data_IF_527546813573
#
_entry.id   IF_527546813573
#
_cell.length_a   1.000
_cell.length_b   1.000
_cell.length_c   1.000
_cell.angle_alpha   90.00
_cell.angle_beta   90.00
_cell.angle_gamma   90.00
#
_symmetry.space_group_name_H-M   'P 1'
#
loop_
_entity.id
_entity.type
_entity.pdbx_description
1 polymer ?
#
# COMPACT_ATOMS: atom_id res chain seq x y z
N UNK A 1 13.20 -3.72 20.58
CA UNK A 1 13.39 -2.52 20.34
C UNK A 1 11.74 -1.73 20.20
N UNK A 2 11.35 -1.68 21.62
CA UNK A 2 9.69 -0.90 21.61
C UNK A 2 9.50 0.27 21.24
N UNK A 3 8.65 1.12 20.26
CA UNK A 3 8.07 1.94 20.55
C UNK A 3 7.34 2.75 21.05
N UNK A 4 7.10 3.42 21.80
CA UNK A 4 5.84 4.24 23.02
C UNK A 4 5.17 5.14 22.26
N UNK A 5 4.24 5.12 22.33
CA UNK A 5 3.00 6.48 21.41
C UNK A 5 2.76 7.05 22.75
N UNK A 6 2.62 8.19 22.71
CA UNK A 6 2.14 8.79 23.22
C UNK A 6 1.21 10.37 22.97
N UNK A 7 -0.16 9.51 22.94
CA UNK A 7 -1.03 10.81 22.23
C UNK A 7 -1.74 11.76 23.55
N UNK A 8 -2.26 12.58 22.65
CA UNK A 8 -3.00 13.42 23.33
C UNK A 8 -4.40 13.04 23.39
N UNK A 9 -5.28 14.07 24.21
CA UNK A 9 -6.73 13.94 24.38
C UNK A 9 -7.50 13.98 23.23
N UNK A 10 -7.20 13.91 22.46
CA UNK A 10 -7.71 13.79 20.63
C UNK A 10 -6.92 12.53 19.77
N UNK A 11 -6.45 11.55 20.60
CA UNK A 11 -5.75 10.74 19.97
C UNK A 11 -4.82 10.65 18.78
N UNK A 12 -3.81 12.21 18.76
CA UNK A 12 -3.19 12.58 17.92
C UNK A 12 -2.04 12.07 18.61
N UNK A 13 -0.64 11.78 18.23
CA UNK A 13 0.68 11.52 18.46
C UNK A 13 0.92 12.69 18.87
N UNK A 14 1.77 12.49 19.38
CA UNK A 14 2.71 13.74 20.41
C UNK A 14 3.89 14.00 20.61
N UNK A 15 4.50 12.50 21.28
CA UNK A 15 5.67 12.19 21.40
C UNK A 15 5.76 10.27 21.07
N UNK A 16 7.04 10.25 20.42
CA UNK A 16 7.62 8.83 20.36
C UNK A 16 8.99 8.97 21.12
N UNK A 17 8.67 7.52 22.26
CA UNK A 17 9.73 7.81 23.36
C UNK A 17 10.09 6.04 22.72
N UNK A 18 11.39 6.17 22.57
CA UNK A 18 11.96 4.79 21.92
C UNK A 18 12.83 4.40 22.91
N UNK A 19 12.05 2.84 23.11
CA UNK A 19 13.05 1.98 23.76
C UNK A 19 14.15 0.89 23.33
N UNK A 20 15.38 1.16 23.63
CA UNK A 20 15.88 0.02 23.59
C UNK A 20 16.00 -1.19 24.34
N UNK A 21 15.61 -2.32 24.18
CA UNK A 21 16.05 -3.41 24.59
C UNK A 21 17.00 -3.70 25.92
N UNK A 22 17.94 -3.05 25.66
CA UNK A 22 19.29 -2.77 26.46
C UNK A 22 19.18 -1.82 27.92
N UNK A 23 18.77 -2.35 28.71
CA UNK A 23 18.02 -1.86 30.02
C UNK A 23 18.43 -0.69 30.33
N UNK A 24 19.60 0.43 29.59
CA UNK A 24 19.83 1.63 30.03
C UNK A 24 19.92 2.74 29.27
N UNK A 25 19.30 2.88 28.10
CA UNK A 25 19.23 3.78 27.48
C UNK A 25 17.98 4.76 27.52
N UNK A 26 18.00 5.51 28.50
CA UNK A 26 16.85 6.90 28.94
C UNK A 26 16.40 6.42 26.97
N UNK A 27 15.18 6.72 27.37
CA UNK A 27 13.75 6.39 26.08
C UNK A 27 13.77 8.28 25.24
N UNK A 28 14.86 8.08 24.05
CA UNK A 28 14.66 9.16 23.36
C UNK A 28 13.61 9.82 22.60
N UNK A 29 13.44 11.37 23.34
CA UNK A 29 12.47 11.60 22.51
C UNK A 29 12.37 12.46 20.80
N UNK A 30 11.36 12.08 20.59
CA UNK A 30 11.49 12.67 18.96
C UNK A 30 10.34 13.52 18.92
N UNK A 31 11.20 15.04 18.71
CA UNK A 31 10.42 16.18 18.88
C UNK A 31 10.43 16.74 17.79
N UNK A 32 9.50 16.21 16.58
CA UNK A 32 9.27 15.85 14.89
C UNK A 32 7.46 15.66 14.86
N UNK A 33 7.73 16.22 13.15
CA UNK A 33 6.48 15.36 12.85
C UNK A 33 6.53 14.15 12.08
N UNK A 34 5.44 13.25 12.49
CA UNK A 34 5.68 12.13 11.89
C UNK A 34 4.91 12.04 10.44
N UNK A 35 5.94 11.08 9.72
CA UNK A 35 5.60 11.23 8.74
C UNK A 35 4.62 10.59 8.29
N UNK A 36 3.38 11.12 7.14
CA UNK A 36 2.43 10.14 6.66
C UNK A 36 2.59 8.99 6.08
N UNK A 37 1.88 7.70 6.60
CA UNK A 37 2.07 6.59 6.18
C UNK A 37 1.62 6.55 4.69
N UNK A 38 2.13 5.87 3.48
CA UNK A 38 1.46 5.85 2.47
C UNK A 38 0.81 4.13 2.17
N UNK A 39 -0.67 4.04 1.45
CA UNK A 39 -0.92 2.93 1.57
C UNK A 39 -1.01 2.56 0.73
N UNK A 40 -0.06 1.30 0.76
CA UNK A 40 0.27 0.36 0.42
C UNK A 40 -0.33 -0.49 -0.20
N UNK A 41 -0.59 -1.34 -1.72
CA UNK A 41 -1.59 -2.44 -1.31
C UNK A 41 -0.54 -3.99 -0.92
N UNK A 42 -1.25 -4.53 0.12
CA UNK A 42 -0.65 -6.07 0.46
C UNK A 42 0.57 -5.63 1.15
N UNK A 43 0.72 -4.80 1.82
CA UNK A 43 1.73 -4.22 2.66
C UNK A 43 1.52 -3.73 3.92
N UNK A 44 2.44 -3.45 5.16
CA UNK A 44 1.94 -3.32 6.17
C UNK A 44 2.96 -2.28 6.52
N UNK A 45 2.44 -1.08 7.31
CA UNK A 45 3.38 0.23 7.22
C UNK A 45 4.15 0.02 8.60
N UNK A 46 5.71 -0.02 8.53
CA UNK A 46 6.18 0.13 10.06
C UNK A 46 6.64 0.62 10.21
N UNK A 47 6.61 1.56 11.71
CA UNK A 47 7.08 2.92 11.48
C UNK A 47 8.56 2.46 12.60
N UNK A 48 9.36 2.71 12.03
CA UNK A 48 11.05 2.59 12.44
C UNK A 48 11.76 4.05 12.92
N UNK A 49 12.58 3.98 14.03
CA UNK A 49 13.76 5.30 14.05
C UNK A 49 14.86 5.16 14.11
N UNK A 50 15.47 5.61 12.84
CA UNK A 50 16.96 5.81 12.43
C UNK A 50 17.88 6.56 13.68
N UNK A 51 18.10 5.84 14.36
CA UNK A 51 19.11 6.73 15.12
C UNK A 51 20.55 7.32 14.70
N UNK A 52 21.08 7.12 13.59
CA UNK A 52 22.25 7.74 13.02
C UNK A 52 21.54 9.19 12.46
N UNK A 53 20.26 9.40 11.75
CA UNK A 53 20.02 10.34 10.86
C UNK A 53 19.08 11.24 12.09
N UNK A 54 18.13 10.34 12.78
CA UNK A 54 17.23 10.90 14.20
C UNK A 54 16.34 11.15 13.36
N UNK A 55 15.85 10.42 12.42
CA UNK A 55 14.81 10.65 11.96
C UNK A 55 13.86 9.20 12.07
N UNK A 56 12.05 9.64 11.79
CA UNK A 56 11.35 8.57 11.66
C UNK A 56 10.94 7.94 9.95
N UNK A 57 10.67 6.60 9.99
CA UNK A 57 10.59 6.49 8.77
C UNK A 57 9.53 5.47 8.35
N UNK A 58 8.51 5.15 7.56
CA UNK A 58 8.17 3.98 7.45
C UNK A 58 9.10 2.53 6.63
N UNK A 59 9.02 1.48 7.12
CA UNK A 59 9.47 0.50 6.53
C UNK A 59 7.88 -0.53 6.13
N UNK A 60 7.99 -1.01 4.59
CA UNK A 60 6.89 -1.70 4.21
C UNK A 60 6.76 -2.88 3.95
N UNK A 61 6.62 -3.97 4.99
CA UNK A 61 6.89 -5.48 5.06
C UNK A 61 5.60 -6.36 4.13
N UNK A 62 5.50 -7.28 3.68
CA UNK A 62 4.82 -7.89 2.86
C UNK A 62 3.58 -8.70 3.93
N UNK A 63 2.61 -8.26 3.62
CA UNK A 63 1.32 -9.44 4.62
C UNK A 63 0.26 -9.56 3.35
N UNK A 64 -0.54 -10.59 4.05
CA UNK A 64 -1.73 -11.07 2.90
C UNK A 64 -2.53 -9.65 2.52
N UNK A 65 -3.19 -9.32 1.72
CA UNK A 65 -4.15 -8.66 1.19
C UNK A 65 -5.68 -8.45 2.18
N UNK A 66 -5.64 -7.86 2.25
CA UNK A 66 -7.53 -7.60 3.05
C UNK A 66 -8.28 -8.18 2.73
N UNK A 67 -9.48 -8.05 2.57
CA UNK A 67 -10.92 -8.39 1.56
C UNK A 67 -11.18 -7.30 0.10
N UNK A 68 -10.77 -6.29 1.31
CA UNK A 68 -11.19 -5.09 0.42
C UNK A 68 -10.34 -4.87 -0.33
N UNK A 69 -8.86 -4.86 -0.40
CA UNK A 69 -7.83 -4.84 -1.19
C UNK A 69 -7.81 -5.93 -2.30
N UNK A 70 -8.14 -6.81 -1.95
CA UNK A 70 -8.43 -8.54 -2.61
C UNK A 70 -9.40 -8.13 -3.99
N UNK A 71 -10.90 -7.79 -3.08
CA UNK A 71 -12.14 -7.35 -4.25
C UNK A 71 -11.40 -5.93 -5.06
N UNK A 72 -10.67 -5.48 -4.82
CA UNK A 72 -10.20 -4.01 -5.44
C UNK A 72 -9.26 -4.72 -6.52
N UNK A 73 -8.38 -5.12 -6.46
CA UNK A 73 -7.19 -5.90 -7.39
C UNK A 73 -8.52 -6.83 -8.22
N UNK A 74 -9.25 -7.89 -7.87
CA UNK A 74 -10.27 -8.44 -8.69
C UNK A 74 -11.41 -7.80 -9.55
N UNK A 75 -11.71 -6.45 -9.40
CA UNK A 75 -12.21 -5.72 -9.98
C UNK A 75 -11.72 -5.13 -11.17
N UNK A 76 -10.22 -4.62 -10.85
CA UNK A 76 -9.08 -4.07 -11.92
C UNK A 76 -9.44 -4.93 -12.66
N UNK A 77 -8.78 -6.75 -12.24
CA UNK A 77 -8.33 -7.51 -13.13
C UNK A 77 -9.75 -7.59 -14.02
N UNK A 78 -11.00 -8.10 -13.32
CA UNK A 78 -12.47 -8.33 -14.01
C UNK A 78 -12.47 -7.04 -15.12
N UNK A 79 -12.00 -6.05 -15.32
CA UNK A 79 -12.23 -5.02 -15.96
C UNK A 79 -11.45 -4.78 -17.22
N UNK A 80 -10.48 -5.15 -16.87
CA UNK A 80 -9.08 -5.24 -18.12
C UNK A 80 -9.61 -6.73 -18.83
N UNK A 81 -9.97 -7.47 -18.17
CA UNK A 81 -10.87 -8.77 -18.93
C UNK A 81 -11.89 -8.58 -20.25
N UNK A 82 -12.52 -8.03 -19.47
CA UNK A 82 -13.85 -7.65 -20.03
C UNK A 82 -13.21 -6.64 -21.53
N UNK A 83 -12.35 -5.58 -21.12
CA UNK A 83 -11.88 -4.70 -22.19
C UNK A 83 -11.38 -5.64 -23.39
N UNK A 84 -10.61 -6.45 -23.01
CA UNK A 84 -9.65 -7.39 -24.31
C UNK A 84 -10.59 -8.56 -24.60
N UNK A 85 -12.06 -9.05 -24.23
CA UNK A 85 -12.89 -9.86 -24.86
C UNK A 85 -13.63 -9.17 -25.60
N UNK A 86 -14.24 -7.84 -25.11
CA UNK A 86 -14.87 -7.08 -26.22
C UNK A 86 -13.97 -6.67 -27.25
N UNK A 87 -12.44 -6.31 -27.03
CA UNK A 87 -11.31 -6.14 -28.19
C UNK A 87 -11.59 -6.79 -29.04
N UNK A 88 -11.55 -8.55 -28.90
CA UNK A 88 -11.04 -9.69 -29.31
C UNK A 88 -12.53 -10.16 -30.19
N UNK A 89 -13.79 -9.54 -29.74
CA UNK A 89 -15.05 -9.72 -30.12
C UNK A 89 -14.89 -8.49 -31.42
N UNK A 90 -14.48 -7.74 -31.67
CA UNK A 90 -14.57 -7.07 -32.65
C UNK A 90 -13.75 -7.20 -33.72
N UNK A 91 -12.32 -7.56 -32.75
CA UNK A 91 -11.75 -8.17 -34.18
C UNK A 91 -11.95 -9.39 -34.99
N UNK A 92 -12.56 -10.12 -34.51
CA UNK A 92 -13.29 -11.34 -34.95
C UNK A 92 -14.20 -11.18 -35.60
N UNK A 93 -15.50 -9.96 -35.17
CA UNK A 93 -16.49 -9.72 -35.95
C UNK A 93 -15.83 -8.53 -37.49
N UNK A 94 -14.37 -7.98 -37.01
CA UNK A 94 -13.98 -7.17 -38.37
C UNK A 94 -13.60 -8.21 -39.55
N UNK A 95 -12.88 -9.26 -39.14
CA UNK A 95 -12.62 -10.79 -40.08
C UNK A 95 -13.36 -11.09 -40.64
N UNK A 96 -14.81 -11.22 -39.75
CA UNK A 96 -15.85 -11.84 -40.36
C UNK A 96 -16.66 -11.32 -41.46
N UNK A 97 -16.23 -10.05 -41.01
CA UNK A 97 -16.99 -8.73 -42.71
C UNK A 97 -16.05 -9.05 -43.68
N UNK A 98 -14.60 -9.13 -43.48
CA UNK A 98 -13.71 -9.33 -44.61
C UNK A 98 -13.76 -10.17 -45.48
N UNK A 99 -13.95 -11.68 -44.81
CA UNK A 99 -14.19 -12.88 -45.46
C UNK A 99 -15.74 -13.06 -46.01
N UNK A 100 -16.62 -12.01 -45.47
CA UNK A 100 -17.94 -12.66 -46.41
C UNK A 100 -18.24 -11.27 -47.59
N UNK A 101 -18.07 -10.01 -46.86
CA UNK A 101 -17.70 -8.84 -48.01
C UNK A 101 -16.60 -8.99 -49.17
N UNK A 102 -15.75 -9.68 -49.19
CA UNK A 102 -14.89 -9.70 -50.08
C UNK A 102 -15.34 -10.69 -51.26
N UNK A 103 -16.50 -11.19 -51.17
CA UNK A 103 -17.36 -11.84 -52.26
C UNK A 103 -18.21 -11.69 -53.31
N UNK A 104 -18.16 -10.73 -53.64
CA UNK A 104 -19.13 -9.90 -54.69
C UNK A 104 -18.21 -9.24 -55.80
#
# INVERSE_FOLDING_TARGET
MTLVLTTNSKDEVVYITVKSNDSNDEGKLYDGTIPGEEVIFGKRAILKYDTTNKTLYYEYEDRPFTPEEKIQQLEAELTVSKEDNVSNMLAITELYEMILGGGA
#
